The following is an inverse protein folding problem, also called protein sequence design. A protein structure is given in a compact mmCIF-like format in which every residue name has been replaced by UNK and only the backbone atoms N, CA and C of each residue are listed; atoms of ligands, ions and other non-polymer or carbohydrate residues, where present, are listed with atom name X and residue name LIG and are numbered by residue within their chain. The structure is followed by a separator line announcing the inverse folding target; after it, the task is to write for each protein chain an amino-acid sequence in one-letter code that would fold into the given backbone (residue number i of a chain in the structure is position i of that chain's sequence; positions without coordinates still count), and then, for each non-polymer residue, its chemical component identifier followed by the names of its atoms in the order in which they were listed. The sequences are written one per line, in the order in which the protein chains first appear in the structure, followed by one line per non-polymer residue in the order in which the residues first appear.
data_IF_102930812234
#
_entry.id   IF_102930812234
#
_cell.length_a   1.000
_cell.length_b   1.000
_cell.length_c   1.000
_cell.angle_alpha   90.00
_cell.angle_beta   90.00
_cell.angle_gamma   90.00
#
_symmetry.space_group_name_H-M   'P 1'
#
loop_
_entity.id
_entity.type
_entity.pdbx_description
1 polymer ?
#
# COMPACT_ATOMS: atom_id res chain seq x y z
N UNK A 1 8.50 -14.20 -23.15
CA UNK A 1 7.04 -14.26 -23.34
C UNK A 1 7.10 -13.50 -24.91
N UNK A 2 6.15 -13.81 -25.93
CA UNK A 2 6.03 -13.18 -27.04
C UNK A 2 4.44 -12.64 -27.41
N UNK A 3 4.22 -11.15 -27.79
CA UNK A 3 2.77 -10.25 -27.86
C UNK A 3 1.47 -11.69 -27.65
N UNK A 4 1.85 -12.47 -28.91
CA UNK A 4 0.79 -13.46 -29.00
C UNK A 4 0.28 -14.38 -28.17
N UNK A 5 1.48 -15.16 -27.56
CA UNK A 5 1.53 -15.18 -26.20
C UNK A 5 0.88 -14.73 -24.92
N UNK A 6 1.06 -13.56 -24.40
CA UNK A 6 0.53 -12.41 -23.73
C UNK A 6 -0.88 -12.53 -24.30
N UNK A 7 -1.29 -12.07 -25.47
CA UNK A 7 -2.75 -11.96 -25.50
C UNK A 7 -3.13 -13.10 -25.21
N UNK A 8 -2.90 -14.29 -25.87
CA UNK A 8 -3.62 -15.87 -25.49
C UNK A 8 -3.75 -15.89 -24.11
N UNK A 9 -3.09 -15.36 -23.06
CA UNK A 9 -2.79 -15.83 -21.57
C UNK A 9 -3.86 -14.53 -20.77
N UNK A 10 -4.01 -13.52 -21.65
CA UNK A 10 -5.33 -12.60 -21.27
C UNK A 10 -6.27 -13.07 -21.40
N UNK A 11 -6.76 -14.21 -22.66
CA UNK A 11 -7.60 -14.72 -23.18
C UNK A 11 -8.13 -12.97 -23.73
N UNK A 12 -7.38 -12.59 -24.89
CA UNK A 12 -7.83 -11.24 -25.43
C UNK A 12 -7.99 -11.60 -27.11
N UNK A 13 -8.46 -10.93 -27.99
CA UNK A 13 -8.22 -10.68 -29.50
C UNK A 13 -7.30 -10.32 -29.68
N UNK A 14 -6.29 -10.45 -30.59
CA UNK A 14 -5.15 -9.55 -31.42
C UNK A 14 -5.26 -8.32 -32.01
N UNK A 15 -6.55 -7.91 -32.41
CA UNK A 15 -6.95 -6.39 -32.68
C UNK A 15 -7.95 -5.35 -31.45
N UNK A 16 -7.61 -6.53 -30.22
CA UNK A 16 -8.12 -5.57 -28.70
C UNK A 16 -7.45 -4.17 -28.43
N UNK A 17 -8.31 -3.23 -28.12
CA UNK A 17 -7.74 -2.14 -27.79
C UNK A 17 -7.24 -2.16 -26.76
N UNK A 18 -6.39 -1.41 -26.20
CA UNK A 18 -5.23 -0.94 -24.92
C UNK A 18 -6.70 -1.59 -23.17
N UNK A 19 -7.77 -0.88 -23.76
CA UNK A 19 -8.52 -0.33 -22.72
C UNK A 19 -8.93 -1.85 -22.07
N UNK A 20 -9.59 -2.89 -23.14
CA UNK A 20 -9.90 -4.18 -23.25
C UNK A 20 -8.65 -4.99 -22.55
N UNK A 21 -7.39 -4.80 -23.26
CA UNK A 21 -6.38 -5.78 -22.35
C UNK A 21 -6.11 -5.20 -20.84
N UNK A 22 -6.43 -4.03 -20.72
CA UNK A 22 -6.92 -3.96 -18.92
C UNK A 22 -7.91 -4.06 -18.05
N UNK A 23 -8.92 -4.00 -19.22
CA UNK A 23 -10.13 -5.09 -18.53
C UNK A 23 -10.33 -6.54 -18.08
N UNK A 24 -9.09 -7.08 -19.31
CA UNK A 24 -9.34 -8.63 -18.69
C UNK A 24 -8.42 -9.15 -18.22
N UNK A 25 -7.27 -7.80 -17.62
CA UNK A 25 -6.35 -8.08 -16.61
C UNK A 25 -6.96 -7.96 -15.20
N UNK A 26 -7.64 -7.31 -15.43
CA UNK A 26 -8.09 -6.76 -14.04
C UNK A 26 -9.15 -7.91 -13.41
N UNK A 27 -9.90 -8.41 -14.09
CA UNK A 27 -11.09 -9.62 -13.52
C UNK A 27 -10.18 -10.54 -14.02
N UNK A 28 -8.74 -11.30 -14.65
CA UNK A 28 -8.15 -12.68 -14.38
C UNK A 28 -7.06 -11.97 -12.83
N UNK A 29 -6.97 -10.92 -12.48
CA UNK A 29 -6.11 -10.75 -11.39
C UNK A 29 -7.18 -11.03 -10.12
N UNK A 30 -8.10 -10.77 -10.64
CA UNK A 30 -9.52 -10.75 -8.94
C UNK A 30 -9.41 -12.36 -8.74
N UNK A 31 -9.59 -12.70 -9.98
CA UNK A 31 -9.98 -14.46 -9.82
C UNK A 31 -9.26 -15.18 -9.75
N UNK A 32 -7.77 -14.95 -9.80
CA UNK A 32 -6.36 -15.89 -9.58
C UNK A 32 -5.91 -15.31 -8.40
N UNK A 33 -6.01 -14.18 -7.87
CA UNK A 33 -5.73 -13.59 -6.62
C UNK A 33 -5.41 -14.46 -5.27
N UNK A 34 -4.56 -14.57 -4.84
CA UNK A 34 -3.87 -15.81 -4.12
C UNK A 34 -4.20 -15.92 -2.93
N UNK A 35 -5.13 -15.00 -2.52
CA UNK A 35 -5.34 -14.78 -1.17
C UNK A 35 -7.15 -15.01 -1.23
N UNK A 36 -7.51 -15.44 -2.37
CA UNK A 36 -9.09 -16.03 -2.74
C UNK A 36 -8.88 -17.47 -3.25
N UNK A 37 -7.12 -17.70 -3.90
CA UNK A 37 -7.42 -19.62 -4.69
C UNK A 37 -6.88 -20.02 -3.87
N UNK A 38 -6.54 -20.63 -3.04
CA UNK A 38 -5.66 -21.38 -2.10
C UNK A 38 -5.70 -22.54 -2.72
N UNK A 39 -6.22 -23.05 -3.67
CA UNK A 39 -5.82 -24.42 -4.59
C UNK A 39 -4.97 -24.68 -5.45
N UNK A 40 -4.58 -23.08 -5.66
CA UNK A 40 -2.87 -23.46 -6.39
C UNK A 40 -1.97 -22.60 -5.53
N UNK A 41 -1.46 -23.15 -4.33
CA UNK A 41 -0.35 -22.52 -3.88
C UNK A 41 0.77 -21.61 -4.37
N UNK A 42 1.43 -22.07 -5.51
CA UNK A 42 2.39 -21.36 -6.19
C UNK A 42 1.73 -19.61 -7.22
N UNK A 43 0.35 -19.18 -7.14
CA UNK A 43 0.22 -18.43 -7.95
C UNK A 43 0.56 -18.83 -9.09
N UNK A 44 1.06 -19.45 -9.63
CA UNK A 44 1.82 -19.39 -11.44
C UNK A 44 1.12 -18.68 -12.40
N UNK A 45 -0.36 -18.98 -12.32
CA UNK A 45 -1.40 -18.61 -13.42
C UNK A 45 -1.49 -16.94 -13.33
N UNK A 46 -1.28 -16.32 -11.46
CA UNK A 46 -1.06 -15.35 -11.67
C UNK A 46 0.11 -14.00 -12.15
N UNK A 47 0.75 -15.07 -11.72
CA UNK A 47 2.09 -14.45 -12.28
C UNK A 47 2.01 -14.79 -14.03
N UNK A 48 2.05 -15.25 -14.60
CA UNK A 48 2.08 -15.70 -16.02
C UNK A 48 0.90 -14.24 -16.47
N UNK A 49 -0.58 -14.32 -15.64
CA UNK A 49 -1.58 -13.26 -15.87
C UNK A 49 -0.72 -12.17 -16.09
N UNK A 50 0.18 -11.57 -14.70
CA UNK A 50 1.34 -9.91 -14.47
C UNK A 50 2.22 -10.17 -15.45
N UNK A 51 3.29 -10.86 -15.76
CA UNK A 51 3.94 -10.99 -17.07
C UNK A 51 3.41 -10.66 -18.60
N UNK A 52 2.21 -11.10 -18.95
CA UNK A 52 1.53 -10.90 -20.41
C UNK A 52 1.35 -9.67 -20.17
N UNK A 53 0.67 -8.98 -19.13
CA UNK A 53 -0.06 -7.28 -19.13
C UNK A 53 1.14 -6.93 -18.95
N UNK A 54 2.38 -7.08 -18.58
CA UNK A 54 3.51 -5.82 -18.55
C UNK A 54 4.10 -5.77 -19.95
N UNK A 55 4.24 -6.96 -20.56
CA UNK A 55 4.66 -7.32 -21.96
C UNK A 55 3.62 -6.52 -22.81
N UNK A 56 2.50 -6.41 -22.68
CA UNK A 56 1.58 -5.55 -23.62
C UNK A 56 2.00 -4.31 -23.13
N UNK A 57 1.82 -3.69 -21.96
CA UNK A 57 1.79 -2.55 -21.33
C UNK A 57 3.64 -2.00 -22.13
N UNK A 58 4.79 -2.29 -21.69
CA UNK A 58 5.74 -1.70 -22.71
C UNK A 58 5.41 -1.83 -24.16
N UNK A 59 4.95 -2.67 -24.74
CA UNK A 59 4.96 -2.33 -26.48
C UNK A 59 3.63 -1.38 -26.86
N UNK A 60 2.69 -0.96 -25.83
CA UNK A 60 1.83 -0.31 -25.86
C UNK A 60 2.68 1.63 -25.59
N UNK A 61 3.14 1.57 -24.79
CA UNK A 61 3.89 2.89 -24.34
C UNK A 61 4.97 3.13 -25.10
N UNK A 62 5.71 2.47 -25.89
CA UNK A 62 6.82 2.52 -26.76
C UNK A 62 6.20 3.35 -28.25
N UNK A 63 5.38 3.02 -28.53
CA UNK A 63 4.24 3.97 -29.53
C UNK A 63 3.55 5.57 -28.51
N UNK A 64 3.84 5.59 -27.53
CA UNK A 64 3.62 7.00 -26.90
C UNK A 64 4.64 7.67 -26.49
N UNK A 65 6.13 7.48 -26.57
CA UNK A 65 6.86 8.39 -26.24
C UNK A 65 8.19 9.09 -27.40
N UNK A 66 7.73 8.95 -28.53
CA UNK A 66 8.18 9.55 -30.01
C UNK A 66 7.39 11.02 -29.66
N UNK A 67 5.89 11.35 -28.70
CA UNK A 67 5.20 12.35 -28.90
C UNK A 67 5.53 13.13 -27.90
N UNK A 68 6.08 12.59 -26.86
CA UNK A 68 6.33 13.31 -25.27
C UNK A 68 7.84 13.75 -25.51
N UNK A 69 8.29 14.51 -26.00
CA UNK A 69 10.07 14.84 -25.95
C UNK A 69 9.83 16.29 -26.02
N UNK A 70 8.99 16.77 -26.84
CA UNK A 70 8.52 18.24 -26.77
C UNK A 70 8.14 19.06 -25.93
N UNK A 71 8.01 18.58 -24.52
CA UNK A 71 7.33 19.82 -23.69
C UNK A 71 7.63 19.41 -22.26
N UNK A 72 9.13 19.66 -22.05
CA UNK A 72 10.12 19.96 -21.07
C UNK A 72 11.19 20.33 -21.35
N UNK A 73 10.74 21.94 -21.83
CA UNK A 73 11.37 23.01 -21.59
C UNK A 73 10.63 24.41 -21.53
N UNK A 74 10.70 24.51 -20.02
CA UNK A 74 9.99 26.19 -19.51
C UNK A 74 10.69 25.80 -18.17
N UNK A 75 11.34 26.76 -17.09
CA UNK A 75 11.37 26.48 -16.29
C UNK A 75 10.66 27.46 -15.70
N UNK A 76 10.88 27.70 -14.04
CA UNK A 76 10.17 28.58 -13.57
C UNK A 76 8.44 27.86 -12.23
N UNK A 77 8.73 27.56 -11.27
CA UNK A 77 8.27 28.00 -10.38
C UNK A 77 8.52 27.65 -9.05
N UNK A 78 9.72 27.94 -8.30
CA UNK A 78 9.55 28.17 -6.38
C UNK A 78 8.06 28.21 -5.66
N UNK A 79 7.96 26.96 -4.76
CA UNK A 79 6.56 27.43 -4.15
C UNK A 79 6.02 26.09 -4.04
N UNK A 80 6.44 25.05 -4.05
CA UNK A 80 5.43 23.52 -4.17
C UNK A 80 5.18 23.63 -2.05
N UNK A 81 3.87 24.05 -1.83
CA UNK A 81 3.86 24.20 -0.61
C UNK A 81 3.52 22.07 -0.87
N UNK A 82 3.89 21.28 0.50
CA UNK A 82 3.71 19.69 1.04
C UNK A 82 2.31 19.84 0.98
N UNK A 83 1.31 19.30 0.32
CA UNK A 83 0.68 18.76 0.28
C UNK A 83 0.21 17.40 0.94
N UNK A 84 -0.47 16.66 2.00
CA UNK A 84 -0.14 15.35 2.71
C UNK A 84 -1.56 15.18 1.34
N UNK A 85 -0.28 13.54 0.73
CA UNK A 85 -0.82 12.93 -0.50
C UNK A 85 -1.86 12.33 -0.42
N UNK A 86 -2.52 12.43 0.84
CA UNK A 86 -4.40 11.85 1.09
C UNK A 86 -4.84 12.25 1.80
N UNK A 87 -5.90 12.58 1.54
CA UNK A 87 -7.42 12.88 2.59
C UNK A 87 -7.93 14.40 1.76
N UNK A 88 -9.18 14.32 2.15
CA UNK A 88 -9.93 15.27 1.41
C UNK A 88 -9.58 17.12 1.80
N UNK A 89 -9.16 17.77 1.02
CA UNK A 89 -9.09 19.13 2.00
C UNK A 89 -9.93 19.59 2.50
N UNK A 90 -9.33 20.49 3.45
CA UNK A 90 -10.13 20.93 4.69
C UNK A 90 -11.42 22.38 4.20
N UNK A 91 -12.54 22.15 3.79
CA UNK A 91 -13.46 22.79 3.80
C UNK A 91 -13.96 23.13 2.57
N UNK A 92 -13.33 22.55 1.74
CA UNK A 92 -13.85 22.20 0.19
C UNK A 92 -14.54 20.95 -0.29
N UNK A 93 -15.95 21.12 -0.66
CA UNK A 93 -17.47 20.28 -1.38
C UNK A 93 -16.01 19.54 -1.76
N UNK A 94 -16.07 17.98 -1.57
CA UNK A 94 -15.47 17.07 -2.12
C UNK A 94 -15.83 16.98 -3.77
N UNK A 95 -14.90 17.34 -4.89
CA UNK A 95 -15.58 17.67 -6.64
C UNK A 95 -15.94 16.16 -7.31
N UNK A 96 -17.58 16.23 -6.98
CA UNK A 96 -18.26 15.28 -7.27
C UNK A 96 -17.47 14.52 -8.62
N UNK A 97 -16.53 13.74 -8.85
CA UNK A 97 -15.75 12.85 -9.83
C UNK A 97 -16.94 11.85 -10.77
N UNK A 98 -17.14 12.33 -12.06
CA UNK A 98 -17.59 11.47 -12.54
C UNK A 98 -17.44 9.90 -13.14
N UNK A 99 -16.94 9.47 -12.13
CA UNK A 99 -16.72 7.94 -12.87
C UNK A 99 -17.03 6.84 -13.60
N UNK A 100 -18.52 7.67 -13.82
CA UNK A 100 -19.31 6.65 -15.33
C UNK A 100 -18.97 6.62 -16.05
N UNK A 101 -17.58 7.77 -16.58
CA UNK A 101 -16.79 7.51 -18.17
C UNK A 101 -16.03 6.22 -18.06
N UNK A 102 -16.03 5.76 -16.72
CA UNK A 102 -14.80 4.21 -17.04
C UNK A 102 -15.53 3.30 -16.31
N UNK A 103 -17.10 3.55 -15.72
CA UNK A 103 -17.32 1.95 -15.61
C UNK A 103 -19.01 2.11 -15.98
N UNK A 104 -19.32 3.13 -17.40
CA UNK A 104 -20.49 2.58 -18.09
C UNK A 104 -20.74 1.43 -18.75
N UNK A 105 -19.63 0.79 -19.18
CA UNK A 105 -20.04 -0.43 -19.70
C UNK A 105 -20.90 -1.88 -18.69
N UNK A 106 -19.83 -1.14 -17.44
CA UNK A 106 -20.35 -2.41 -16.08
C UNK A 106 -21.78 -1.66 -15.62
N UNK A 107 -22.16 -1.06 -15.20
CA UNK A 107 -23.27 0.15 -14.96
C UNK A 107 -24.48 -0.71 -16.24
N UNK A 108 -24.17 -0.60 -17.09
CA UNK A 108 -24.60 -1.06 -18.78
C UNK A 108 -25.50 -2.21 -18.04
N UNK A 109 -24.40 -3.80 -17.46
CA UNK A 109 -25.12 -5.13 -17.37
C UNK A 109 -26.18 -5.64 -16.55
N UNK A 110 -25.08 -4.53 -15.56
CA UNK A 110 -25.83 -4.92 -14.25
C UNK A 110 -25.62 -3.50 -13.14
N UNK A 111 -27.62 -3.00 -13.28
CA UNK A 111 -27.85 -1.07 -12.69
C UNK A 111 -27.60 -1.42 -11.51
N UNK A 112 -27.98 -2.87 -10.62
CA UNK A 112 -27.86 -2.67 -9.40
C UNK A 112 -26.56 -3.40 -8.40
N UNK A 113 -25.55 -3.38 -9.69
CA UNK A 113 -24.68 -4.11 -9.00
C UNK A 113 -23.72 -2.94 -8.19
N UNK A 114 -23.33 -1.52 -9.00
CA UNK A 114 -22.84 -0.41 -8.07
C UNK A 114 -23.63 0.09 -6.64
N UNK A 115 -24.71 0.19 -6.74
CA UNK A 115 -25.65 0.10 -5.86
C UNK A 115 -25.68 -0.76 -4.36
N UNK A 116 -25.40 -2.07 -5.02
CA UNK A 116 -25.51 -2.64 -4.38
C UNK A 116 -24.26 -3.06 -3.08
N UNK A 117 -23.06 -3.24 -4.32
CA UNK A 117 -21.81 -3.14 -3.73
C UNK A 117 -21.48 -2.00 -2.62
N UNK A 118 -21.75 -0.44 -3.30
CA UNK A 118 -21.72 0.69 -2.49
C UNK A 118 -22.34 0.74 -1.25
N UNK A 119 -23.67 0.03 -1.25
CA UNK A 119 -24.37 -0.48 -0.16
C UNK A 119 -23.82 -1.04 0.78
N UNK A 120 -23.29 -2.75 0.42
CA UNK A 120 -22.42 -3.42 1.15
C UNK A 120 -21.30 -2.84 1.59
N UNK A 121 -20.41 -2.08 0.70
CA UNK A 121 -19.18 -1.47 1.16
C UNK A 121 -19.41 -0.85 2.44
N UNK A 122 -20.59 0.34 2.27
CA UNK A 122 -20.31 1.12 3.02
C UNK A 122 -21.23 0.51 4.65
N UNK A 123 -22.23 -0.29 4.50
CA UNK A 123 -22.70 -1.32 5.36
C UNK A 123 -21.66 -1.63 6.28
N UNK A 124 -20.88 -2.39 5.59
CA UNK A 124 -19.50 -3.41 5.94
C UNK A 124 -18.44 -1.98 6.84
N UNK A 125 -18.33 -1.02 5.96
CA UNK A 125 -17.23 -0.23 6.55
C UNK A 125 -17.97 0.75 7.65
N UNK A 126 -19.19 0.97 7.57
CA UNK A 126 -19.81 1.67 8.99
C UNK A 126 -20.17 0.60 9.92
N UNK A 127 -20.55 -0.52 9.65
CA UNK A 127 -20.62 -1.87 11.03
C UNK A 127 -19.02 -1.58 11.36
N UNK A 128 -17.73 -1.40 10.83
CA UNK A 128 -16.49 -1.96 11.26
C UNK A 128 -15.95 -0.15 12.02
N UNK A 129 -16.22 1.06 11.28
CA UNK A 129 -16.20 2.16 12.15
C UNK A 129 -17.81 2.53 12.24
N UNK A 130 -17.84 2.19 13.57
CA UNK A 130 -18.74 3.10 14.26
C UNK A 130 -18.99 4.11 14.82
N UNK A 131 -19.40 5.73 14.21
CA UNK A 131 -19.84 6.63 14.55
C UNK A 131 -19.63 6.85 15.97
N UNK A 132 -19.63 5.58 16.98
CA UNK A 132 -19.32 6.29 18.17
C UNK A 132 -17.65 5.74 19.16
N UNK A 133 -17.26 5.15 17.80
CA UNK A 133 -15.56 4.86 18.11
C UNK A 133 -15.39 3.21 18.83
N UNK A 134 -16.30 2.69 19.37
CA UNK A 134 -16.89 1.98 20.09
C UNK A 134 -16.29 0.22 19.01
N UNK A 135 -15.81 0.34 18.61
CA UNK A 135 -15.68 -1.16 17.78
C UNK A 135 -14.38 -2.13 18.19
N UNK A 136 -14.05 -1.55 19.19
CA UNK A 136 -12.76 -2.51 20.55
C UNK A 136 -11.68 -2.49 19.80
N UNK A 137 -11.22 -2.14 18.30
CA UNK A 137 -10.13 -1.55 17.91
C UNK A 137 -8.71 -0.13 18.58
N UNK A 138 -10.03 0.91 18.84
CA UNK A 138 -9.53 1.94 19.80
C UNK A 138 -9.26 1.56 20.82
N UNK A 139 -9.91 0.79 22.02
CA UNK A 139 -9.31 -0.27 22.76
C UNK A 139 -8.58 -1.01 23.03
N UNK A 140 -8.27 -1.59 22.01
CA UNK A 140 -6.90 -2.41 21.53
C UNK A 140 -5.83 -1.19 21.86
N UNK A 141 -5.80 -0.32 21.01
CA UNK A 141 -5.19 0.33 20.28
C UNK A 141 -4.69 1.20 21.76
N UNK A 142 -5.26 1.87 23.05
CA UNK A 142 -5.34 2.13 24.02
C UNK A 142 -3.75 1.52 24.86
N UNK A 143 -2.90 2.37 24.89
CA UNK A 143 -1.95 2.25 25.63
C UNK A 143 -2.08 1.57 27.13
N UNK A 144 -1.66 0.84 27.70
CA UNK A 144 -1.57 0.20 29.06
C UNK A 144 -1.17 1.51 30.28
N UNK A 145 -2.05 1.89 31.44
CA UNK A 145 -1.92 2.72 32.05
C UNK A 145 -0.26 2.45 32.82
N UNK A 146 0.41 1.43 32.72
CA UNK A 146 1.03 1.11 33.65
C UNK A 146 2.26 0.64 32.18
N UNK A 147 3.43 1.13 31.82
CA UNK A 147 4.64 1.03 30.80
C UNK A 147 5.53 0.15 31.55
N UNK A 148 5.84 -0.82 31.25
CA UNK A 148 7.09 -1.30 31.22
C UNK A 148 8.15 -0.55 30.58
N UNK A 149 9.22 -0.47 31.65
CA UNK A 149 10.74 -0.10 31.24
C UNK A 149 11.26 -0.99 30.27
N UNK A 150 11.28 -0.35 29.09
CA UNK A 150 11.83 -0.84 27.44
C UNK A 150 13.21 -0.92 27.14
N UNK A 151 14.18 -1.16 26.65
CA UNK A 151 14.96 -1.34 26.18
C UNK A 151 15.19 -1.50 25.02
N UNK A 152 15.08 -1.06 23.56
CA UNK A 152 14.88 -0.41 22.66
C UNK A 152 16.39 -0.28 21.55
N UNK A 153 16.51 -1.42 20.91
CA UNK A 153 18.01 -0.72 19.64
C UNK A 153 17.80 -1.40 18.46
N UNK A 154 18.23 -0.63 17.59
CA UNK A 154 17.87 -1.43 15.63
C UNK A 154 19.62 -1.57 15.25
N UNK A 155 19.59 -3.03 15.41
CA UNK A 155 21.21 -3.52 14.92
C UNK A 155 20.98 -3.14 12.79
N UNK A 156 21.71 -2.29 12.97
CA UNK A 156 22.37 -1.43 11.53
C UNK A 156 22.98 -2.73 10.83
N UNK A 157 23.01 -3.70 10.66
CA UNK A 157 23.42 -4.96 10.16
C UNK A 157 22.59 -5.30 9.40
N UNK A 158 21.47 -5.69 9.88
CA UNK A 158 20.11 -6.11 9.42
C UNK A 158 19.34 -5.44 9.44
N UNK A 159 19.14 -3.80 9.68
CA UNK A 159 18.31 -2.63 8.93
C UNK A 159 18.50 -2.64 7.50
N UNK A 160 17.67 -2.68 6.40
CA UNK A 160 17.51 -2.62 5.48
C UNK A 160 17.28 -0.89 4.87
N UNK A 161 16.85 -0.19 5.89
CA UNK A 161 16.45 1.39 5.79
C UNK A 161 14.54 1.23 5.18
N UNK A 162 13.90 0.57 5.31
CA UNK A 162 12.61 0.66 5.24
C UNK A 162 12.20 1.66 5.96
N UNK A 163 12.44 2.36 6.38
CA UNK A 163 12.01 3.82 7.31
C UNK A 163 10.60 3.35 8.08
N UNK A 164 9.42 2.41 8.10
CA UNK A 164 8.61 1.97 8.58
C UNK A 164 8.81 2.14 10.09
N UNK A 165 9.60 2.06 10.71
CA UNK A 165 10.01 2.75 12.08
C UNK A 165 10.02 4.18 12.66
N UNK A 166 10.19 4.73 11.42
CA UNK A 166 10.12 6.17 11.54
C UNK A 166 8.72 6.80 11.49
N UNK A 167 8.12 6.28 10.99
CA UNK A 167 6.69 6.65 10.61
C UNK A 167 5.64 6.02 11.58
N UNK A 168 5.80 4.85 12.06
CA UNK A 168 4.82 4.59 13.08
C UNK A 168 5.37 4.92 14.78
N UNK A 169 6.43 5.26 14.74
CA UNK A 169 6.97 5.64 16.60
C UNK A 169 7.93 6.77 15.83
N UNK A 170 7.40 7.88 15.11
CA UNK A 170 8.72 9.06 15.12
C UNK A 170 9.90 9.67 16.38
N UNK A 171 9.64 9.68 17.65
CA UNK A 171 9.98 9.55 18.43
C UNK A 171 10.66 8.84 19.10
N UNK A 172 10.46 7.78 18.71
CA UNK A 172 11.00 6.74 19.41
C UNK A 172 12.31 6.51 18.51
N UNK A 173 11.88 6.17 17.23
CA UNK A 173 13.06 5.86 16.02
C UNK A 173 13.45 7.20 14.64
N UNK A 174 14.61 7.49 14.56
CA UNK A 174 14.75 8.40 13.03
C UNK A 174 16.04 7.96 12.04
N UNK A 175 15.29 7.91 10.90
CA UNK A 175 16.90 7.94 10.02
C UNK A 175 17.38 8.51 9.72
N UNK A 176 19.13 8.00 9.80
CA UNK A 176 20.07 8.90 9.12
C UNK A 176 19.92 9.83 7.81
N UNK A 177 19.31 10.49 7.72
CA UNK A 177 18.94 11.19 6.65
C UNK A 177 20.97 11.74 5.74
N UNK A 178 21.54 11.55 6.78
CA UNK A 178 22.83 11.84 5.66
C UNK A 178 23.44 10.82 4.55
N UNK A 179 23.05 9.66 4.56
CA UNK A 179 23.30 8.41 4.01
C UNK A 179 22.19 8.28 3.00
N UNK A 180 22.90 8.71 1.60
CA UNK A 180 22.39 8.61 0.29
C UNK A 180 21.91 7.63 -0.06
N UNK A 181 22.31 6.47 0.29
CA UNK A 181 22.68 5.05 -0.09
C UNK A 181 22.05 4.15 1.16
N UNK A 182 21.07 3.84 1.32
CA UNK A 182 20.44 2.69 2.15
C UNK A 182 20.67 3.14 4.11
N UNK A 183 19.86 4.02 3.95
CA UNK A 183 19.83 5.36 5.17
C UNK A 183 19.19 4.14 6.50
N UNK A 184 20.03 4.10 7.70
CA UNK A 184 20.04 2.97 8.64
C UNK A 184 19.10 3.81 10.12
N UNK A 185 18.12 3.28 10.35
CA UNK A 185 17.40 3.79 11.54
C UNK A 185 18.27 3.42 12.82
N UNK A 186 18.20 4.40 13.67
CA UNK A 186 18.80 4.60 15.18
C UNK A 186 17.33 5.28 16.12
N UNK A 187 17.63 4.90 17.44
CA UNK A 187 16.70 4.75 18.37
C UNK A 187 17.56 5.95 18.99
N UNK A 188 16.30 7.31 18.99
CA UNK A 188 16.48 8.36 19.63
C UNK A 188 16.40 8.45 21.29
N UNK A 189 15.43 8.02 21.76
CA UNK A 189 14.32 8.06 22.78
C UNK A 189 13.55 6.87 23.16
N UNK A 190 13.77 5.97 23.48
CA UNK A 190 13.27 4.61 24.08
C UNK A 190 11.94 4.24 24.68
N UNK A 191 11.67 5.88 25.22
CA UNK A 191 10.59 6.06 25.83
C UNK A 191 9.76 6.83 25.22
N UNK A 192 9.98 7.28 24.11
CA UNK A 192 8.93 8.07 23.15
C UNK A 192 7.55 7.69 22.95
N UNK A 193 7.60 6.49 23.06
CA UNK A 193 5.89 5.84 22.60
C UNK A 193 5.65 5.07 23.98
N UNK A 194 4.71 4.86 23.49
CA UNK A 194 3.41 3.93 24.52
C UNK A 194 3.90 2.11 23.56
N UNK A 195 4.44 0.85 24.55
CA UNK A 195 4.83 -0.21 24.24
C UNK A 195 4.22 -0.46 23.16
N UNK A 196 2.83 -0.26 23.20
CA UNK A 196 2.02 -1.19 21.68
C UNK A 196 2.22 -0.59 20.40
N UNK A 197 3.08 0.77 20.59
CA UNK A 197 3.48 1.02 19.07
C UNK A 197 4.67 0.81 19.19
N UNK A 198 5.88 0.67 20.08
CA UNK A 198 7.26 0.05 19.66
C UNK A 198 6.86 -0.96 19.12
N UNK A 199 6.09 -1.89 19.62
CA UNK A 199 6.05 -3.15 19.21
C UNK A 199 5.47 -3.41 18.17
N UNK A 200 4.48 -2.60 17.68
CA UNK A 200 3.69 -2.62 16.14
C UNK A 200 5.26 -2.04 15.13
N UNK A 201 5.88 -1.07 15.46
CA UNK A 201 6.89 -0.76 14.87
C UNK A 201 7.67 -1.49 14.49
N UNK A 202 7.93 -2.57 15.61
CA UNK A 202 9.44 -3.93 15.72
C UNK A 202 8.76 -4.32 14.54
N UNK A 203 7.29 -5.53 14.84
CA UNK A 203 6.62 -6.25 13.75
C UNK A 203 6.52 -5.95 12.67
N UNK A 204 6.26 -4.26 12.63
CA UNK A 204 6.48 -3.96 10.68
C UNK A 204 7.73 -4.12 10.56
N UNK A 205 9.07 -4.48 10.86
CA UNK A 205 9.94 -4.47 10.73
C UNK A 205 10.34 -5.82 9.70
N UNK A 206 10.70 -5.85 8.19
CA UNK A 206 10.54 -7.41 7.01
C UNK A 206 11.69 -8.08 7.75
N UNK A 207 12.85 -7.18 8.46
CA UNK A 207 14.37 -8.12 8.57
C UNK A 207 14.57 -7.85 10.07
N UNK A 208 13.42 -7.77 10.85
CA UNK A 208 13.28 -8.17 12.38
C UNK A 208 14.15 -7.46 13.06
N UNK A 209 15.32 -6.40 12.29
CA UNK A 209 16.19 -5.37 12.91
C UNK A 209 16.17 -5.06 14.00
N UNK A 210 14.76 -4.40 14.66
CA UNK A 210 14.54 -4.10 15.86
C UNK A 210 14.50 -4.99 16.86
N UNK A 211 14.88 -4.91 18.43
CA UNK A 211 15.13 -5.42 19.56
C UNK A 211 14.41 -4.45 19.85
N UNK A 212 13.49 -4.99 21.27
CA UNK A 212 12.60 -4.32 22.33
C UNK A 212 13.12 -5.93 23.36
N UNK A 213 13.54 -5.07 24.44
CA UNK A 213 13.66 -5.82 25.75
C UNK A 213 13.10 -5.25 26.94
N UNK A 214 12.67 -5.93 27.94
CA UNK A 214 12.11 -5.55 29.05
C UNK A 214 13.26 -5.31 30.00
N UNK A 215 13.42 -4.31 30.51
CA UNK A 215 14.93 -3.99 31.02
C UNK A 215 14.44 -4.74 32.90
N UNK A 216 13.20 -4.81 33.46
CA UNK A 216 13.34 -4.99 34.55
C UNK A 216 13.08 -6.50 34.98
N UNK A 217 12.78 -7.56 33.91
CA UNK A 217 12.15 -8.98 33.83
C UNK A 217 13.62 -9.29 33.06
N UNK A 218 14.20 -8.49 32.13
CA UNK A 218 15.35 -9.34 31.52
C UNK A 218 15.19 -9.67 30.26
N UNK A 219 13.46 -9.83 29.78
CA UNK A 219 13.38 -10.86 28.72
C UNK A 219 13.00 -10.07 27.40
N UNK A 220 13.88 -10.78 26.52
CA UNK A 220 13.30 -10.71 25.19
C UNK A 220 11.88 -10.47 24.45
N UNK A 221 11.68 -9.20 24.30
CA UNK A 221 9.96 -9.21 23.99
C UNK A 221 9.52 -9.14 22.06
N UNK A 222 10.97 -8.82 21.54
CA UNK A 222 11.28 -8.77 20.17
C UNK A 222 12.67 -8.42 19.78
N UNK A 223 13.27 -9.57 18.64
CA UNK A 223 12.48 -10.89 18.22
C UNK A 223 12.45 -11.53 19.03
N UNK A 224 11.59 -12.59 18.96
CA UNK A 224 11.06 -13.75 19.44
C UNK A 224 12.02 -15.31 19.23
#
# INVERSE_FOLDING_TARGET
MNTYQALKALNVKSESSWDEIKIAYRKLALEFHPDKNTSEKEGNEFKKITEAYNHLKKNFNQNTDETKQKFTDTNNKTNFERKSQWGAPSGENIPEQDWSKYTREFEEGDPTFWREYEKRFWEEYNARVRSDGRNGEYEKAKEPEKQPNLFVDVDKSLCIGCCSCEIIAPDVFSINKNSKSNPKSSVINPKGAGVNKIMNAAETCPTKAIIVENIDTKERLFPY
#
